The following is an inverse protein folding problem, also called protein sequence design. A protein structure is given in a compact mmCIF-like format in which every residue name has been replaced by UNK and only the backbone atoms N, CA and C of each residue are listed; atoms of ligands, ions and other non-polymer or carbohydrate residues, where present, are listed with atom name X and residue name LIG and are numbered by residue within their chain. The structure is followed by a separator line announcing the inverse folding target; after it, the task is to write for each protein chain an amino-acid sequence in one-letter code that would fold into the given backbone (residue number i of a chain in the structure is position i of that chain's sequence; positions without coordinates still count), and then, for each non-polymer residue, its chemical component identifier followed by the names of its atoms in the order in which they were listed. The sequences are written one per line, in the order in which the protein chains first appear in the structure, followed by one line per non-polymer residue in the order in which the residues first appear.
data_IF_826150270456
#
_entry.id   IF_826150270456
#
_cell.length_a   1.000
_cell.length_b   1.000
_cell.length_c   1.000
_cell.angle_alpha   90.00
_cell.angle_beta   90.00
_cell.angle_gamma   90.00
#
_symmetry.space_group_name_H-M   'P 1'
#
loop_
_entity.id
_entity.type
_entity.pdbx_description
1 polymer ?
#
# COMPACT_ATOMS: atom_id res chain seq x y z
N UNK A 1 -15.91 -21.77 11.07
CA UNK A 1 -15.86 -21.74 11.30
C UNK A 1 -15.35 -21.41 11.76
N UNK A 2 -15.26 -21.62 11.76
CA UNK A 2 -14.83 -21.09 11.68
C UNK A 2 -13.88 -21.06 11.70
N UNK A 3 -14.17 -21.22 12.30
CA UNK A 3 -13.07 -21.00 11.69
C UNK A 3 -12.29 -20.98 11.30
N UNK A 4 -12.67 -21.65 10.94
CA UNK A 4 -12.25 -21.46 9.74
C UNK A 4 -12.09 -20.98 8.71
N UNK A 5 -12.01 -20.97 9.45
CA UNK A 5 -12.07 -19.81 8.75
C UNK A 5 -11.34 -19.25 8.43
N UNK A 6 -11.61 -18.79 9.00
CA UNK A 6 -11.06 -17.62 9.33
C UNK A 6 -9.91 -17.30 9.31
N UNK A 7 -10.07 -17.08 9.85
CA UNK A 7 -8.96 -17.62 10.00
C UNK A 7 -7.53 -18.01 9.00
N UNK A 8 -8.17 -18.05 7.83
CA UNK A 8 -7.16 -18.46 7.00
C UNK A 8 -7.22 -17.39 6.01
N UNK A 9 -7.45 -16.20 6.63
CA UNK A 9 -6.63 -15.11 5.53
C UNK A 9 -5.31 -14.65 6.27
N UNK A 10 -4.20 -14.79 5.73
CA UNK A 10 -2.52 -14.66 5.53
C UNK A 10 -2.48 -13.16 5.89
N UNK A 11 -3.25 -12.51 5.29
CA UNK A 11 -2.55 -10.92 5.27
C UNK A 11 -4.01 -10.07 5.82
N UNK A 12 -3.26 -9.37 6.61
CA UNK A 12 -4.97 -8.15 7.30
C UNK A 12 -5.66 -7.36 5.97
N UNK A 13 -6.83 -7.34 6.32
CA UNK A 13 -7.78 -6.80 5.12
C UNK A 13 -7.52 -5.66 5.06
N UNK A 14 -6.09 -4.70 5.71
CA UNK A 14 -5.42 -3.42 5.42
C UNK A 14 -4.90 -3.72 4.30
N UNK A 15 -4.77 -4.81 3.69
CA UNK A 15 -3.52 -4.90 2.53
C UNK A 15 -4.52 -4.82 1.50
N UNK A 16 -5.77 -5.18 0.79
CA UNK A 16 -6.70 -5.09 0.47
C UNK A 16 -6.57 -3.64 0.38
N UNK A 17 -6.87 -2.80 1.30
CA UNK A 17 -7.48 -1.79 1.39
C UNK A 17 -6.36 -0.72 0.63
N UNK A 18 -5.10 -1.08 1.05
CA UNK A 18 -4.10 -0.48 0.34
C UNK A 18 -3.69 -0.85 -1.05
N UNK A 19 -4.04 -1.70 -1.43
CA UNK A 19 -4.63 -2.16 -3.04
C UNK A 19 -5.40 -1.25 -3.90
N UNK A 20 -6.83 -1.31 -2.99
CA UNK A 20 -7.73 -0.47 -3.94
C UNK A 20 -7.41 1.37 -3.73
N UNK A 21 -6.37 1.98 -2.48
CA UNK A 21 -5.92 3.25 -2.47
C UNK A 21 -5.36 3.48 -3.53
N UNK A 22 -4.55 2.57 -3.80
CA UNK A 22 -3.31 2.89 -4.67
C UNK A 22 -4.14 3.13 -5.75
N UNK A 23 -4.96 2.43 -6.34
CA UNK A 23 -6.28 2.16 -7.73
C UNK A 23 -6.45 3.77 -7.69
N UNK A 24 -7.01 4.32 -6.85
CA UNK A 24 -7.47 5.30 -6.63
C UNK A 24 -6.62 6.21 -6.84
N UNK A 25 -5.75 6.59 -5.86
CA UNK A 25 -4.79 7.61 -6.60
C UNK A 25 -3.55 7.28 -8.04
N UNK A 26 -3.95 6.67 -8.96
CA UNK A 26 -3.92 5.99 -10.41
C UNK A 26 -4.78 7.04 -11.01
N UNK A 27 -6.23 6.86 -10.42
CA UNK A 27 -6.84 7.52 -11.28
C UNK A 27 -7.24 8.68 -11.33
N UNK A 28 -6.74 9.39 -9.69
CA UNK A 28 -7.12 10.63 -9.23
C UNK A 28 -6.07 11.12 -10.11
N UNK A 29 -4.65 10.70 -10.21
CA UNK A 29 -3.82 11.34 -11.32
C UNK A 29 -4.05 11.37 -12.90
N UNK A 30 -5.18 10.40 -13.12
CA UNK A 30 -5.42 10.60 -14.72
C UNK A 30 -5.91 11.54 -14.94
N UNK A 31 -6.65 11.83 -13.92
CA UNK A 31 -8.18 12.65 -13.80
C UNK A 31 -7.47 14.19 -13.45
N UNK A 32 -6.39 14.79 -13.53
CA UNK A 32 -5.72 15.53 -12.81
C UNK A 32 -6.39 15.84 -11.25
N UNK A 33 -6.97 15.27 -10.45
CA UNK A 33 -7.39 15.20 -9.29
C UNK A 33 -6.24 15.53 -8.35
N UNK A 34 -5.61 16.25 -8.06
CA UNK A 34 -4.14 16.49 -7.18
C UNK A 34 -4.85 16.72 -5.55
N UNK A 35 -5.94 17.20 -5.38
CA UNK A 35 -6.65 17.01 -4.04
C UNK A 35 -7.41 15.46 -3.71
N UNK A 36 -8.10 15.24 -4.70
CA UNK A 36 -8.30 13.68 -4.34
C UNK A 36 -7.39 12.64 -4.23
N UNK A 37 -5.87 12.77 -5.10
CA UNK A 37 -4.69 11.79 -4.95
C UNK A 37 -4.06 12.33 -3.58
N UNK A 38 -3.87 13.32 -2.92
CA UNK A 38 -3.41 13.80 -1.79
C UNK A 38 -4.52 13.12 -0.64
N UNK A 39 -6.04 12.78 -0.73
CA UNK A 39 -6.49 12.61 0.17
C UNK A 39 -6.16 11.30 0.18
N UNK A 40 -6.40 10.59 -1.52
CA UNK A 40 -6.00 8.79 -1.08
C UNK A 40 -4.56 8.73 -0.47
N UNK A 41 -3.91 9.39 -0.71
CA UNK A 41 -1.98 9.02 -0.07
C UNK A 41 -2.08 9.43 1.52
N UNK A 42 -3.23 10.25 1.80
CA UNK A 42 -2.83 10.73 3.21
C UNK A 42 -3.96 9.31 3.59
N UNK A 43 -4.55 8.62 3.47
CA UNK A 43 -5.11 7.56 3.59
C UNK A 43 -4.27 5.91 3.63
N UNK A 44 -3.56 5.57 2.34
CA UNK A 44 -2.22 5.55 2.61
C UNK A 44 -1.40 4.93 3.34
N UNK A 45 -1.26 6.24 4.34
CA UNK A 45 -0.26 6.24 5.06
C UNK A 45 -0.81 6.17 6.15
N UNK A 46 -1.68 6.15 7.11
CA UNK A 46 -2.92 5.45 7.74
C UNK A 46 -3.12 4.15 7.79
N UNK A 47 -3.69 3.68 6.72
CA UNK A 47 -3.53 2.74 6.42
C UNK A 47 -2.41 1.11 6.54
N UNK A 48 -1.55 2.20 6.18
CA UNK A 48 0.13 1.44 6.27
C UNK A 48 0.64 1.49 7.46
N UNK A 49 0.22 2.10 8.78
CA UNK A 49 0.17 2.94 9.90
C UNK A 49 0.15 1.51 10.92
N UNK A 50 -1.01 1.36 10.44
CA UNK A 50 -1.74 0.18 11.42
C UNK A 50 -1.37 -1.52 11.26
N UNK A 51 -0.63 -1.69 10.00
CA UNK A 51 0.21 -2.64 9.59
C UNK A 51 1.25 -3.22 9.77
N UNK A 52 1.96 -2.09 9.65
CA UNK A 52 3.57 -1.76 9.83
C UNK A 52 4.20 -2.84 10.83
N UNK A 53 3.98 -3.15 11.92
CA UNK A 53 4.58 -3.92 13.34
C UNK A 53 4.01 -5.78 12.66
N UNK A 54 3.22 -5.64 12.34
CA UNK A 54 2.78 -6.85 12.02
C UNK A 54 3.52 -7.06 10.57
N UNK A 55 4.08 -6.20 9.46
CA UNK A 55 4.49 -6.27 7.99
C UNK A 55 5.48 -7.20 8.93
N UNK A 56 6.52 -5.93 9.77
CA UNK A 56 7.72 -6.60 9.93
C UNK A 56 7.99 -7.67 10.77
N UNK A 57 7.06 -7.99 11.99
CA UNK A 57 6.85 -9.25 12.69
C UNK A 57 6.92 -10.90 11.30
N UNK A 58 6.05 -10.48 10.17
CA UNK A 58 6.01 -11.27 9.23
C UNK A 58 7.56 -11.22 8.77
N UNK A 59 8.41 -10.86 8.87
CA UNK A 59 9.56 -10.76 7.92
C UNK A 59 10.10 -9.82 6.70
N UNK A 60 8.75 -8.94 6.69
CA UNK A 60 8.57 -7.64 5.75
C UNK A 60 9.15 -6.32 6.20
N UNK A 61 9.97 -6.33 7.34
CA UNK A 61 10.65 -4.94 7.36
C UNK A 61 11.15 -4.30 6.34
N UNK A 62 11.90 -5.30 4.98
CA UNK A 62 12.77 -4.57 3.95
C UNK A 62 11.15 -3.55 2.84
N UNK A 63 10.41 -4.52 2.67
CA UNK A 63 8.98 -4.23 2.25
C UNK A 63 8.30 -2.91 2.68
N UNK A 64 8.55 -3.33 3.92
CA UNK A 64 7.46 -1.87 4.95
C UNK A 64 8.43 -0.18 4.34
N UNK A 65 10.05 -0.18 4.52
CA UNK A 65 10.91 0.50 4.35
C UNK A 65 10.58 0.81 2.82
N UNK A 66 10.61 -0.01 1.97
CA UNK A 66 10.26 0.90 0.61
C UNK A 66 8.95 0.85 0.52
N UNK A 67 7.85 0.87 0.88
CA UNK A 67 6.16 0.92 0.91
C UNK A 67 6.31 2.58 1.20
N UNK A 68 7.09 2.70 2.52
CA UNK A 68 7.00 4.02 3.30
C UNK A 68 7.89 5.37 2.23
N UNK A 69 9.00 4.87 1.68
CA UNK A 69 9.56 5.73 0.65
C UNK A 69 8.64 6.02 -0.54
N UNK A 70 8.14 5.06 -1.20
CA UNK A 70 6.82 5.14 -2.21
C UNK A 70 5.80 5.87 -1.89
N UNK A 71 5.43 6.28 -0.64
CA UNK A 71 4.29 6.85 -0.38
C UNK A 71 5.20 8.58 -0.66
N UNK A 72 6.38 8.47 0.51
CA UNK A 72 7.20 9.90 0.19
C UNK A 72 7.41 10.31 -1.25
N UNK A 73 7.43 9.67 -2.48
CA UNK A 73 7.53 9.97 -3.66
C UNK A 73 6.47 10.16 -4.30
N UNK A 74 5.28 9.60 -3.83
CA UNK A 74 4.10 9.87 -4.17
C UNK A 74 3.70 11.13 -3.67
N UNK A 75 3.80 11.50 -2.46
CA UNK A 75 3.65 12.86 -2.08
C UNK A 75 4.15 14.13 -3.19
N UNK A 76 5.62 14.11 -3.30
CA UNK A 76 6.92 14.99 -4.15
C UNK A 76 5.94 15.24 -5.44
N UNK A 77 5.44 13.72 -5.37
CA UNK A 77 5.14 13.89 -7.39
C UNK A 77 4.00 14.66 -7.00
N UNK A 78 2.67 15.15 -5.93
CA UNK A 78 1.55 15.76 -6.07
C UNK A 78 2.15 17.39 -5.70
N UNK A 79 3.17 17.26 -4.76
CA UNK A 79 3.81 18.54 -4.79
C UNK A 79 4.14 19.14 -5.78
N UNK A 80 4.84 18.90 -7.05
CA UNK A 80 5.26 19.09 -8.18
C UNK A 80 4.45 19.03 -8.77
N UNK A 81 3.29 18.52 -9.21
CA UNK A 81 2.19 18.62 -9.95
C UNK A 81 2.37 17.44 -11.42
N UNK A 82 2.90 16.76 -10.80
CA UNK A 82 4.02 15.75 -12.32
C UNK A 82 3.26 14.29 -12.07
N UNK A 83 2.07 14.61 -12.92
CA UNK A 83 1.45 13.37 -12.81
C UNK A 83 1.27 12.31 -13.50
N UNK A 84 2.87 12.16 -14.38
CA UNK A 84 3.16 10.81 -14.83
C UNK A 84 3.76 10.39 -13.76
N UNK A 85 4.80 10.67 -13.33
CA UNK A 85 5.85 10.35 -12.28
C UNK A 85 4.66 10.01 -10.84
N UNK A 86 3.57 10.43 -10.95
CA UNK A 86 2.78 9.75 -9.64
C UNK A 86 2.27 8.37 -10.45
N UNK A 87 2.17 8.32 -11.31
CA UNK A 87 1.57 7.10 -12.05
C UNK A 87 2.53 5.89 -11.64
N UNK A 88 3.34 6.78 -12.18
CA UNK A 88 4.73 5.51 -12.06
C UNK A 88 5.15 4.68 -10.56
N UNK A 89 5.24 6.05 -9.96
CA UNK A 89 5.92 5.80 -8.26
C UNK A 89 3.96 4.88 -7.50
N UNK A 90 2.98 4.95 -7.80
CA UNK A 90 1.93 4.76 -7.22
C UNK A 90 2.05 3.31 -7.65
N UNK A 91 2.29 2.78 -8.96
CA UNK A 91 2.10 1.44 -9.26
C UNK A 91 3.68 0.74 -8.54
N UNK A 92 4.71 1.46 -8.24
CA UNK A 92 5.88 0.97 -7.48
C UNK A 92 5.44 0.59 -6.34
N UNK A 93 4.52 1.50 -5.30
CA UNK A 93 3.96 1.10 -4.56
C UNK A 93 2.66 -0.24 -4.49
N UNK A 94 1.92 -0.24 -5.78
CA UNK A 94 1.05 -1.89 -6.04
C UNK A 94 1.82 -2.57 -5.99
N UNK A 95 2.97 -2.50 -6.58
CA UNK A 95 3.83 -3.82 -7.00
C UNK A 95 4.92 -4.32 -5.34
N UNK A 96 4.88 -3.56 -4.26
CA UNK A 96 5.27 -3.74 -2.88
C UNK A 96 4.04 -4.21 -2.15
N UNK A 97 2.99 -3.98 -2.39
CA UNK A 97 1.57 -4.44 -1.51
C UNK A 97 1.51 -6.31 -1.84
N UNK A 98 1.95 -6.29 -3.20
CA UNK A 98 1.51 -7.96 -3.47
C UNK A 98 2.40 -8.41 -2.78
N UNK A 99 4.15 -8.01 -2.57
CA UNK A 99 5.15 -8.64 -1.81
C UNK A 99 4.45 -8.56 -0.33
N UNK A 100 3.80 -7.32 0.20
CA UNK A 100 3.33 -7.44 1.50
C UNK A 100 2.50 -8.98 1.81
N UNK A 101 1.75 -8.87 0.48
CA UNK A 101 0.86 -10.48 0.69
C UNK A 101 1.85 -12.07 0.76
N UNK A 102 2.89 -11.47 -0.04
CA UNK A 102 3.91 -12.55 0.21
C UNK A 102 4.72 -12.56 1.67
N UNK A 103 4.84 -11.84 1.64
CA UNK A 103 5.48 -11.69 3.16
C UNK A 103 4.73 -12.51 4.15
N UNK A 104 3.19 -12.24 4.38
CA UNK A 104 2.11 -12.53 5.65
C UNK A 104 2.06 -14.52 5.01
N UNK A 105 2.15 -14.32 3.78
CA UNK A 105 1.36 -15.91 2.95
C UNK A 105 2.55 -16.73 3.31
N UNK A 106 3.84 -16.40 3.45
CA UNK A 106 4.88 -16.96 3.75
C UNK A 106 5.28 -17.57 5.23
N UNK A 107 4.61 -16.51 6.39
CA UNK A 107 5.05 -16.26 7.75
C UNK A 107 3.76 -17.04 7.56
N UNK A 108 2.54 -17.01 7.61
CA UNK A 108 1.79 -18.18 8.01
C UNK A 108 1.90 -19.18 7.65
N UNK A 109 2.77 -20.00 6.75
CA UNK A 109 3.04 -21.29 6.58
C UNK A 109 3.93 -21.59 7.34
N UNK A 110 4.95 -20.68 8.02
CA UNK A 110 6.07 -21.09 8.46
C UNK A 110 5.61 -20.84 9.96
#
# INVERSE_FOLDING_TARGET
DELYRLYDEPAPPEVLALDYLGREVVLDGRQGDLSGASTHIDALESTFATIRAALEAAGGGHVATEYEASIAAMRADVANNDLTTLETDTNVGLELVDRMEGAFTKASKG
#
